data_IF_809618487035
#
_entry.id   IF_809618487035
#
_cell.length_a   1.000
_cell.length_b   1.000
_cell.length_c   1.000
_cell.angle_alpha   90.00
_cell.angle_beta   90.00
_cell.angle_gamma   90.00
#
_symmetry.space_group_name_H-M   'P 1'
#
loop_
_entity.id
_entity.type
_entity.pdbx_description
1 polymer ?
#
# COMPACT_ATOMS: atom_id res chain seq x y z
N UNK A 1 -16.63 3.79 -25.27
CA UNK A 1 -16.72 4.28 -24.24
C UNK A 1 -16.93 3.81 -22.86
N UNK A 2 -17.40 2.38 -23.37
CA UNK A 2 -17.46 1.56 -22.14
C UNK A 2 -15.88 1.25 -21.07
N UNK A 3 -15.22 1.69 -21.91
CA UNK A 3 -13.84 1.53 -21.02
C UNK A 3 -13.74 2.92 -19.88
N UNK A 4 -14.20 3.88 -20.34
CA UNK A 4 -14.43 4.91 -19.76
C UNK A 4 -15.13 4.65 -18.15
N UNK A 5 -15.97 4.28 -18.58
CA UNK A 5 -17.22 3.72 -16.96
C UNK A 5 -16.25 2.94 -16.20
N UNK A 6 -16.13 1.48 -16.63
CA UNK A 6 -15.09 0.69 -16.03
C UNK A 6 -14.05 1.38 -15.31
N UNK A 7 -13.17 2.45 -15.71
CA UNK A 7 -12.12 3.24 -15.18
C UNK A 7 -12.25 3.92 -14.13
N UNK A 8 -13.65 4.39 -14.16
CA UNK A 8 -14.22 5.28 -13.36
C UNK A 8 -14.43 4.59 -11.87
N UNK A 9 -15.25 3.28 -12.19
CA UNK A 9 -15.62 2.68 -11.34
C UNK A 9 -14.56 2.19 -10.87
N UNK A 10 -13.34 1.48 -11.16
CA UNK A 10 -12.14 0.81 -10.65
C UNK A 10 -11.44 1.83 -9.82
N UNK A 11 -11.31 3.51 -10.27
CA UNK A 11 -10.91 5.01 -9.65
C UNK A 11 -12.17 4.92 -8.08
N UNK A 12 -13.44 4.58 -8.26
CA UNK A 12 -13.82 4.99 -6.92
C UNK A 12 -13.55 3.48 -6.34
N UNK A 13 -13.81 2.17 -6.27
CA UNK A 13 -13.18 1.15 -5.44
C UNK A 13 -11.65 1.36 -5.27
N UNK A 14 -10.90 2.12 -5.69
CA UNK A 14 -9.85 2.16 -5.42
C UNK A 14 -9.27 3.39 -3.86
N UNK A 15 -10.05 4.28 -4.57
CA UNK A 15 -10.09 4.93 -3.15
C UNK A 15 -10.88 4.40 -2.08
N UNK A 16 -11.60 3.50 -2.06
CA UNK A 16 -12.39 3.04 -0.78
C UNK A 16 -11.54 1.94 -0.06
N UNK A 17 -10.94 0.97 -0.99
CA UNK A 17 -9.50 0.29 -0.88
C UNK A 17 -8.34 1.02 0.13
N UNK A 18 -8.08 2.30 -0.77
CA UNK A 18 -6.67 3.17 0.15
C UNK A 18 -7.64 3.42 1.71
N UNK A 19 -8.86 4.17 1.83
CA UNK A 19 -9.40 3.95 3.46
C UNK A 19 -9.60 3.11 4.00
N UNK A 20 -9.52 2.03 3.44
CA UNK A 20 -9.40 0.20 4.38
C UNK A 20 -8.12 0.30 4.93
N UNK A 21 -7.37 0.75 3.58
CA UNK A 21 -5.92 0.15 4.25
C UNK A 21 -5.60 1.37 5.14
N UNK A 22 -5.70 2.22 5.09
CA UNK A 22 -5.05 3.12 6.62
C UNK A 22 -6.14 2.99 7.47
N UNK A 23 -7.24 2.31 7.65
CA UNK A 23 -8.16 2.32 8.22
C UNK A 23 -7.43 0.63 9.19
N UNK A 24 -7.17 -0.39 8.49
CA UNK A 24 -6.61 -1.40 8.80
C UNK A 24 -5.43 -1.21 9.44
N UNK A 25 -4.03 0.17 9.08
CA UNK A 25 -2.63 0.21 9.57
C UNK A 25 -3.08 0.58 11.31
N UNK A 26 -4.35 1.59 11.14
CA UNK A 26 -4.14 2.76 12.71
C UNK A 26 -4.90 1.25 13.79
N UNK A 27 -5.32 0.08 13.34
CA UNK A 27 -5.97 -0.84 13.86
C UNK A 27 -4.70 -1.67 14.02
N UNK A 28 -3.65 -2.11 13.45
CA UNK A 28 -3.24 -2.53 13.48
C UNK A 28 -1.53 -1.72 14.53
N UNK A 29 -2.09 -0.56 14.37
CA UNK A 29 -0.35 0.17 15.28
C UNK A 29 -1.60 0.08 16.91
N UNK A 30 -2.32 0.00 16.92
CA UNK A 30 -2.95 0.28 17.94
C UNK A 30 -2.45 -1.38 18.89
N UNK A 31 -2.54 -2.52 18.05
CA UNK A 31 -2.58 -3.55 18.77
C UNK A 31 -1.39 -3.99 18.97
N UNK A 32 -0.49 -3.70 18.08
CA UNK A 32 1.44 -3.35 17.87
C UNK A 32 1.74 -2.64 19.40
N UNK A 33 1.17 -1.40 19.75
CA UNK A 33 1.35 -1.11 21.08
C UNK A 33 0.71 -1.79 22.36
N UNK A 34 -0.30 -2.30 22.10
CA UNK A 34 -0.96 -3.23 23.08
C UNK A 34 -0.05 -4.20 23.24
N UNK A 35 0.25 -5.00 22.29
CA UNK A 35 1.17 -5.85 21.97
C UNK A 35 2.65 -5.27 22.92
N UNK A 36 3.18 -4.44 22.61
CA UNK A 36 4.66 -3.88 23.03
C UNK A 36 4.90 -3.91 25.14
N UNK A 37 3.20 -3.04 25.23
CA UNK A 37 2.85 -2.88 26.43
C UNK A 37 2.80 -4.11 27.25
N UNK A 38 2.01 -5.28 26.78
CA UNK A 38 2.06 -6.45 27.07
C UNK A 38 3.18 -7.36 27.71
N UNK A 39 4.21 -6.78 26.69
CA UNK A 39 5.43 -7.71 26.51
C UNK A 39 6.39 -6.66 27.46
N UNK A 40 6.30 -5.38 27.86
CA UNK A 40 6.83 -5.01 29.02
C UNK A 40 6.65 -5.49 30.34
N UNK A 41 5.63 -5.24 30.55
CA UNK A 41 4.66 -6.62 32.03
C UNK A 41 4.93 -7.69 31.78
N UNK A 42 6.22 -8.73 31.04
CA UNK A 42 6.53 -9.70 31.01
C UNK A 42 5.12 -10.88 30.51
N UNK A 43 4.27 -10.45 29.87
CA UNK A 43 2.91 -11.05 29.32
C UNK A 43 3.48 -11.86 27.96
N UNK A 44 4.11 -12.68 27.16
CA UNK A 44 4.52 -13.12 26.13
C UNK A 44 3.32 -13.24 24.85
N UNK A 45 1.86 -13.17 25.27
CA UNK A 45 0.79 -13.60 24.66
C UNK A 45 0.78 -11.80 23.37
N UNK A 46 1.13 -12.79 22.41
CA UNK A 46 0.36 -11.70 20.82
C UNK A 46 -1.37 -11.31 20.77
N UNK A 47 -1.43 -10.33 20.72
CA UNK A 47 -3.11 -9.91 20.24
C UNK A 47 -3.14 -10.84 18.85
N UNK A 48 -4.22 -11.76 18.99
CA UNK A 48 -4.53 -12.37 17.69
C UNK A 48 -4.99 -11.32 16.93
N UNK A 49 -5.59 -10.28 16.78
CA UNK A 49 -6.25 -9.52 16.33
C UNK A 49 -5.22 -8.65 14.85
N UNK A 50 -3.93 -9.07 15.51
CA UNK A 50 -2.48 -8.28 14.45
C UNK A 50 -2.42 -9.38 13.68
N UNK A 51 -2.50 -10.40 13.73
CA UNK A 51 -1.95 -11.33 12.70
C UNK A 51 -3.67 -11.61 11.60
N UNK A 52 -4.82 -10.80 11.75
CA UNK A 52 -5.89 -11.08 11.38
C UNK A 52 -5.29 -9.49 10.43
N UNK A 53 -5.27 -8.78 11.20
CA UNK A 53 -5.15 -7.22 10.28
C UNK A 53 -4.01 -7.19 9.50
N UNK A 54 -3.14 -7.80 9.64
CA UNK A 54 -1.89 -7.93 8.75
C UNK A 54 -2.50 -8.82 7.68
N UNK A 55 -3.12 -9.96 7.64
CA UNK A 55 -3.77 -10.84 6.06
C UNK A 55 -4.51 -9.30 5.82
N UNK A 56 -5.37 -8.86 6.10
CA UNK A 56 -6.67 -8.29 5.54
C UNK A 56 -5.73 -7.04 4.73
N UNK A 57 -4.62 -6.11 5.53
CA UNK A 57 -3.81 -5.52 4.43
C UNK A 57 -3.22 -5.75 3.57
N UNK A 58 -2.67 -7.30 3.53
CA UNK A 58 -2.50 -8.16 2.38
C UNK A 58 -3.47 -8.44 1.12
N UNK A 59 -4.73 -9.04 1.93
CA UNK A 59 -5.40 -8.98 0.61
C UNK A 59 -5.89 -7.43 -0.08
N UNK A 60 -6.21 -6.69 0.99
CA UNK A 60 -6.46 -5.54 0.30
C UNK A 60 -5.10 -4.89 -0.65
N UNK A 61 -4.04 -4.97 -0.36
CA UNK A 61 -3.21 -4.43 -1.52
C UNK A 61 -2.79 -5.51 -2.84
N UNK A 62 -3.09 -6.87 -2.92
CA UNK A 62 -4.10 -7.50 -3.71
C UNK A 62 -4.30 -7.27 -4.43
N UNK A 63 -5.46 -6.66 -3.87
CA UNK A 63 -6.64 -6.13 -4.79
C UNK A 63 -6.52 -4.94 -5.27
N UNK A 64 -5.57 -3.87 -4.81
CA UNK A 64 -5.04 -2.46 -5.30
C UNK A 64 -4.48 -2.65 -6.59
N UNK A 65 -3.25 -3.83 -6.49
CA UNK A 65 -2.77 -4.24 -7.33
C UNK A 65 -3.76 -4.92 -8.43
N UNK A 66 -4.16 -5.92 -8.23
CA UNK A 66 -5.49 -6.41 -9.39
C UNK A 66 -5.69 -5.22 -10.26
N UNK A 67 -6.39 -4.33 -9.66
CA UNK A 67 -7.18 -3.32 -10.17
C UNK A 67 -6.22 -2.36 -11.12
N UNK A 68 -5.39 -2.06 -10.78
CA UNK A 68 -4.20 -1.51 -11.36
C UNK A 68 -3.81 -1.65 -12.62
N UNK A 69 -3.48 -3.64 -12.47
CA UNK A 69 -3.62 -4.43 -13.60
C UNK A 69 -4.08 -4.23 -14.72
N UNK A 70 -5.44 -4.33 -14.06
CA UNK A 70 -6.84 -4.43 -15.13
C UNK A 70 -7.37 -3.25 -16.07
N UNK A 71 -6.86 -2.02 -15.31
CA UNK A 71 -7.28 -0.86 -15.71
C UNK A 71 -6.48 -0.29 -15.30
N UNK A 72 -5.06 0.08 -16.37
CA UNK A 72 -3.73 0.83 -16.30
C UNK A 72 -3.84 2.23 -15.84
N UNK A 73 -5.03 2.42 -16.28
CA UNK A 73 -5.10 4.32 -16.26
C UNK A 73 -5.48 4.89 -15.14
N UNK A 74 -5.68 3.80 -14.20
CA UNK A 74 -5.21 4.03 -12.78
C UNK A 74 -3.98 4.13 -12.32
N UNK A 75 -3.19 3.23 -12.84
CA UNK A 75 -2.20 2.99 -12.06
C UNK A 75 -1.48 4.68 -11.64
N UNK A 76 -0.81 4.45 -10.65
CA UNK A 76 0.28 5.88 -10.53
C UNK A 76 1.14 5.38 -11.35
N UNK A 77 1.20 6.69 -12.30
CA UNK A 77 2.22 6.95 -13.37
C UNK A 77 3.72 6.87 -12.63
N UNK A 78 4.44 5.96 -13.34
CA UNK A 78 5.72 5.57 -12.18
C UNK A 78 6.20 6.99 -12.62
N UNK A 79 6.51 7.57 -11.10
CA UNK A 79 7.52 8.84 -11.47
C UNK A 79 9.20 8.49 -12.34
N UNK A 80 8.68 9.15 -13.39
CA UNK A 80 9.80 9.37 -14.13
C UNK A 80 11.20 9.47 -13.19
N UNK A 81 11.84 8.76 -12.40
CA UNK A 81 12.95 8.10 -12.18
C UNK A 81 14.37 8.82 -13.08
N UNK A 82 14.58 9.93 -12.85
CA UNK A 82 14.78 10.77 -13.92
C UNK A 82 16.50 9.49 -14.45
N UNK A 83 16.19 9.26 -15.68
CA UNK A 83 17.26 9.06 -16.58
C UNK A 83 18.79 9.80 -16.38
N UNK A 84 19.19 8.84 -15.94
CA UNK A 84 20.88 9.34 -15.34
C UNK A 84 21.35 9.93 -16.62
N UNK A 85 21.07 11.16 -16.96
CA UNK A 85 21.71 11.53 -18.53
C UNK A 85 22.40 12.70 -18.13
N UNK A 86 24.22 12.54 -18.49
CA UNK A 86 24.69 13.57 -18.16
C UNK A 86 26.31 13.44 -17.17
N UNK A 87 26.29 12.64 -17.01
CA UNK A 87 28.04 12.44 -16.29
C UNK A 87 29.17 12.24 -17.61
N UNK A 88 28.69 12.27 -18.55
CA UNK A 88 30.26 12.36 -19.82
C UNK A 88 30.92 13.48 -20.11
N UNK A 89 31.93 13.46 -20.00
CA UNK A 89 32.41 14.53 -20.71
C UNK A 89 32.88 15.29 -19.36
N UNK A 90 34.08 15.61 -19.50
CA UNK A 90 35.51 15.37 -19.66
C UNK A 90 36.59 15.36 -18.85
N UNK A 91 37.56 14.88 -18.54
CA UNK A 91 38.53 14.42 -18.06
C UNK A 91 39.71 14.75 -20.04
N UNK A 92 40.69 16.34 -19.79
CA UNK A 92 41.86 15.42 -20.47
C UNK A 92 41.94 16.83 -21.02
N UNK A 93 43.04 17.78 -20.69
CA UNK A 93 43.63 19.12 -20.68
C UNK A 93 44.23 19.61 -19.46
#
# INVERSE_FOLDING_TARGET
MADDVGTEQARRLLSELYGHVEDVSRKLEAADERNQRSRARGNPRKDPIASVLRRDLYETHRLIDGLHRRFPATAPTPARTGTRDGLRHRRAG
#
